data_IF_878192958153
#
_entry.id   IF_878192958153
#
_cell.length_a   1.000
_cell.length_b   1.000
_cell.length_c   1.000
_cell.angle_alpha   90.00
_cell.angle_beta   90.00
_cell.angle_gamma   90.00
#
_symmetry.space_group_name_H-M   'P 1'
#
loop_
_entity.id
_entity.type
_entity.pdbx_description
1 polymer ?
#
# COMPACT_ATOMS: atom_id res chain seq x y z
N UNK A 1 -13.78 -4.37 -19.11
CA UNK A 1 -14.43 -4.50 -18.08
C UNK A 1 -14.19 -5.62 -17.65
N UNK A 2 -14.00 -5.73 -16.49
CA UNK A 2 -13.44 -6.99 -16.15
C UNK A 2 -14.72 -7.27 -15.45
N UNK A 3 -15.51 -8.18 -15.86
CA UNK A 3 -16.99 -9.13 -15.01
C UNK A 3 -16.75 -10.15 -14.69
N UNK A 4 -16.09 -9.79 -13.31
CA UNK A 4 -16.06 -10.17 -11.84
C UNK A 4 -17.18 -9.78 -10.85
N UNK A 5 -17.16 -11.26 -9.92
CA UNK A 5 -17.55 -10.40 -9.21
C UNK A 5 -16.59 -9.90 -7.99
N UNK A 6 -16.85 -9.55 -6.94
CA UNK A 6 -16.09 -9.28 -6.00
C UNK A 6 -15.90 -10.52 -5.06
N UNK A 7 -14.87 -10.77 -4.50
CA UNK A 7 -14.85 -12.08 -3.65
C UNK A 7 -14.42 -11.91 -2.12
N UNK A 8 -14.63 -12.38 -1.20
CA UNK A 8 -14.17 -12.74 0.24
C UNK A 8 -12.88 -12.29 0.29
N UNK A 9 -12.45 -10.61 0.58
CA UNK A 9 -10.67 -10.19 1.35
C UNK A 9 -10.38 -11.49 1.63
N UNK A 10 -10.53 -12.45 2.66
CA UNK A 10 -10.42 -13.58 2.77
C UNK A 10 -9.05 -14.05 1.85
N UNK A 11 -9.73 -14.34 1.00
CA UNK A 11 -9.21 -15.36 -0.19
C UNK A 11 -8.29 -14.32 -1.39
N UNK A 12 -8.36 -12.80 -0.98
CA UNK A 12 -7.47 -12.94 -1.74
C UNK A 12 -6.03 -12.22 -1.21
N UNK A 13 -4.71 -12.07 -2.07
CA UNK A 13 -3.37 -11.69 -1.96
C UNK A 13 -3.14 -10.37 -2.98
N UNK A 14 -2.05 -9.97 -2.29
CA UNK A 14 -1.86 -8.69 -3.38
C UNK A 14 -0.93 -9.60 -4.59
N UNK A 15 -1.36 -9.36 -5.56
CA UNK A 15 -0.95 -9.26 -6.88
C UNK A 15 0.59 -9.54 -7.00
N UNK A 16 1.38 -10.18 -8.21
CA UNK A 16 3.04 -9.79 -8.15
C UNK A 16 2.78 -8.78 -9.17
N UNK A 17 2.04 -8.45 -9.63
CA UNK A 17 2.05 -6.87 -10.48
C UNK A 17 2.31 -5.90 -9.40
N UNK A 18 1.23 -5.73 -8.22
CA UNK A 18 1.12 -4.52 -7.51
C UNK A 18 2.24 -4.54 -6.46
N UNK A 19 2.93 -6.26 -6.28
CA UNK A 19 4.38 -5.89 -5.94
C UNK A 19 5.01 -5.43 -6.52
N UNK A 20 5.28 -5.72 -7.72
CA UNK A 20 6.37 -4.78 -8.60
C UNK A 20 6.26 -3.06 -8.67
N UNK A 21 4.44 -2.96 -8.51
CA UNK A 21 4.63 -1.75 -8.55
C UNK A 21 4.55 -1.14 -7.39
N UNK A 22 5.18 -1.45 -6.03
CA UNK A 22 5.20 -0.76 -4.30
C UNK A 22 6.74 -0.88 -4.65
N UNK A 23 7.07 -2.10 -5.01
CA UNK A 23 8.97 -1.77 -5.57
C UNK A 23 9.46 -0.36 -6.72
N UNK A 24 8.83 -0.05 -7.83
CA UNK A 24 8.88 1.14 -8.31
C UNK A 24 8.76 1.94 -7.56
N UNK A 25 7.55 2.89 -6.82
CA UNK A 25 7.66 3.86 -6.16
C UNK A 25 8.34 3.95 -4.63
N UNK A 26 9.44 2.82 -4.05
CA UNK A 26 10.00 2.78 -3.14
C UNK A 26 11.54 2.98 -4.02
N UNK A 27 11.89 2.80 -4.46
CA UNK A 27 13.53 3.02 -4.84
C UNK A 27 13.84 2.43 -4.24
N UNK A 28 14.99 1.40 -5.06
CA UNK A 28 16.64 0.21 -4.39
C UNK A 28 17.49 1.22 -4.20
N UNK A 29 17.73 0.73 -2.83
CA UNK A 29 18.39 1.37 -1.94
C UNK A 29 19.46 -0.11 -0.96
N UNK A 30 20.79 -0.41 -1.87
CA UNK A 30 21.65 -1.65 -1.36
C UNK A 30 22.55 -1.25 -0.26
N UNK A 31 22.41 -0.14 0.51
CA UNK A 31 22.79 0.24 1.69
C UNK A 31 21.56 1.14 2.69
N UNK A 32 22.14 0.43 3.80
CA UNK A 32 20.83 1.93 4.58
C UNK A 32 21.13 2.98 5.01
N UNK A 33 20.29 3.76 5.10
CA UNK A 33 20.60 4.53 4.92
C UNK A 33 19.23 5.45 5.86
N UNK A 34 19.61 6.76 6.29
CA UNK A 34 18.46 7.23 7.09
C UNK A 34 17.37 8.33 5.76
N UNK A 35 15.92 8.26 5.85
CA UNK A 35 15.48 9.22 4.52
C UNK A 35 15.31 10.81 5.31
N UNK A 36 15.55 11.10 6.50
CA UNK A 36 15.36 12.46 7.33
C UNK A 36 15.97 11.92 8.71
N UNK A 37 16.87 12.82 8.84
CA UNK A 37 17.38 12.77 10.51
C UNK A 37 16.81 12.52 11.33
N UNK A 38 15.36 12.75 11.53
CA UNK A 38 14.58 11.78 12.44
C UNK A 38 13.66 10.41 11.92
N UNK A 39 14.03 10.00 10.77
CA UNK A 39 13.59 8.85 10.63
C UNK A 39 14.52 7.49 10.92
N UNK A 40 13.67 6.14 10.98
CA UNK A 40 14.12 5.04 10.90
C UNK A 40 15.12 4.62 9.76
N UNK A 41 16.01 3.84 10.11
CA UNK A 41 16.84 2.87 9.10
C UNK A 41 16.25 2.62 8.22
N UNK A 42 16.40 2.92 6.65
CA UNK A 42 15.19 2.46 5.64
C UNK A 42 16.69 1.29 5.09
N UNK A 43 16.31 0.48 3.90
CA UNK A 43 16.99 -0.97 3.29
C UNK A 43 16.53 -1.03 2.41
N UNK A 44 16.95 -1.43 0.98
CA UNK A 44 16.06 -2.38 0.19
C UNK A 44 14.93 -1.62 -0.58
N UNK A 45 13.88 -1.93 -0.76
CA UNK A 45 12.56 -1.39 -1.11
C UNK A 45 11.91 -1.09 -0.05
N UNK A 46 12.27 0.23 0.99
CA UNK A 46 11.85 0.99 2.02
C UNK A 46 11.69 0.22 3.65
N UNK A 47 11.95 -1.24 3.42
CA UNK A 47 12.14 -2.14 4.51
C UNK A 47 12.71 -1.25 5.95
N UNK A 48 11.98 -1.19 6.86
CA UNK A 48 12.47 -0.61 8.64
C UNK A 48 13.00 -1.35 9.12
N UNK A 49 12.11 -2.48 9.47
CA UNK A 49 11.98 -3.43 10.60
C UNK A 49 13.22 -4.06 10.63
N UNK A 50 14.03 -3.78 11.85
CA UNK A 50 15.26 -4.74 12.51
C UNK A 50 16.70 -4.13 11.51
N UNK A 51 16.29 -2.32 11.10
CA UNK A 51 17.84 -2.54 9.70
C UNK A 51 18.21 -1.32 11.07
N UNK A 52 19.19 -1.45 10.56
CA UNK A 52 21.00 -0.68 11.21
C UNK A 52 21.19 0.16 10.34
N UNK A 53 22.29 1.04 10.86
CA UNK A 53 22.98 1.68 9.72
C UNK A 53 24.00 0.88 9.59
N UNK A 54 24.35 0.95 8.18
CA UNK A 54 25.53 0.59 7.73
C UNK A 54 25.74 -1.53 6.99
N UNK A 55 24.30 -1.74 7.71
CA UNK A 55 23.87 -2.83 6.74
C UNK A 55 23.38 -2.86 5.33
N UNK A 56 23.57 -3.90 4.71
CA UNK A 56 23.88 -4.05 3.11
C UNK A 56 22.41 -4.89 2.71
N UNK A 57 22.48 -4.83 1.63
CA UNK A 57 21.59 -6.10 0.96
C UNK A 57 22.11 -6.31 -0.80
N UNK A 58 21.28 -7.18 -0.80
CA UNK A 58 21.18 -7.29 -2.60
C UNK A 58 19.43 -7.34 -3.04
N UNK A 59 19.10 -6.84 -3.98
CA UNK A 59 17.96 -6.93 -4.83
C UNK A 59 17.14 -8.26 -4.52
N UNK A 60 17.72 -9.25 -4.64
CA UNK A 60 16.77 -10.40 -4.33
C UNK A 60 16.57 -10.69 -3.12
N UNK A 61 17.37 -10.23 -1.93
CA UNK A 61 17.21 -10.39 -0.75
C UNK A 61 16.28 -9.08 -0.27
N UNK A 62 16.71 -8.65 -0.83
CA UNK A 62 15.46 -7.17 -0.64
C UNK A 62 14.22 -7.35 -0.79
N UNK A 63 13.71 -8.13 -2.07
CA UNK A 63 12.76 -8.25 -2.72
C UNK A 63 11.94 -9.48 -1.61
N UNK A 64 12.67 -10.64 -0.96
CA UNK A 64 12.32 -10.92 -0.11
C UNK A 64 11.54 -10.74 1.10
N UNK A 65 12.39 -9.60 1.20
CA UNK A 65 12.31 -9.11 2.79
C UNK A 65 11.02 -7.85 1.91
N UNK A 66 10.54 -7.11 1.18
CA UNK A 66 9.52 -6.45 0.81
C UNK A 66 7.91 -7.33 0.30
N UNK A 67 8.60 -8.55 0.18
CA UNK A 67 7.13 -9.00 0.14
C UNK A 67 6.91 -9.92 1.23
N UNK A 68 7.85 -9.82 2.62
CA UNK A 68 7.36 -10.15 3.87
C UNK A 68 6.78 -8.41 4.29
N UNK A 69 7.17 -7.65 4.33
CA UNK A 69 6.58 -6.62 4.56
C UNK A 69 5.11 -6.20 4.13
N UNK A 70 4.76 -6.50 2.93
CA UNK A 70 3.60 -6.20 2.56
C UNK A 70 2.59 -7.36 2.58
N UNK A 71 3.18 -8.58 3.05
CA UNK A 71 1.99 -9.70 3.64
C UNK A 71 1.62 -9.43 4.90
N UNK A 72 2.88 -8.53 5.92
CA UNK A 72 2.02 -7.68 7.04
C UNK A 72 1.15 -7.26 6.98
N UNK A 73 1.95 -6.05 5.70
CA UNK A 73 0.70 -5.05 5.70
C UNK A 73 -0.86 -5.22 5.10
N UNK A 74 -0.87 -6.05 4.26
CA UNK A 74 -2.26 -6.94 3.93
C UNK A 74 -2.69 -7.68 4.77
N UNK A 75 -2.30 -8.10 5.91
CA UNK A 75 -3.21 -8.94 7.09
C UNK A 75 -3.87 -8.06 7.83
N UNK A 76 -2.90 -6.98 8.42
CA UNK A 76 -3.60 -6.11 9.01
C UNK A 76 -4.60 -4.88 8.84
N UNK A 77 -4.54 -4.96 7.33
CA UNK A 77 -5.49 -4.36 6.56
C UNK A 77 -6.80 -5.18 6.71
N UNK A 78 -6.79 -6.48 6.15
CA UNK A 78 -7.43 -7.44 6.41
C UNK A 78 -8.29 -7.39 7.35
N UNK A 79 -7.74 -7.57 8.63
CA UNK A 79 -8.23 -7.16 10.01
C UNK A 79 -9.33 -6.25 9.88
N UNK A 80 -8.45 -5.15 9.66
CA UNK A 80 -9.19 -3.87 9.93
C UNK A 80 -10.36 -3.54 9.10
N UNK A 81 -10.61 -4.27 7.54
CA UNK A 81 -11.78 -3.78 6.61
C UNK A 81 -12.71 -4.98 7.38
N UNK A 82 -12.92 -6.01 7.95
CA UNK A 82 -13.60 -7.10 8.11
C UNK A 82 -13.67 -7.92 6.92
N UNK A 83 -14.84 -8.40 7.02
CA UNK A 83 -15.80 -9.28 5.96
C UNK A 83 -16.31 -8.37 4.55
N UNK A 84 -15.72 -7.52 4.39
CA UNK A 84 -15.97 -6.90 2.79
C UNK A 84 -15.54 -7.27 1.61
N UNK A 85 -15.90 -7.74 0.80
CA UNK A 85 -16.06 -8.81 -0.62
C UNK A 85 -15.35 -7.11 -1.33
N UNK A 86 -14.00 -7.81 -1.58
CA UNK A 86 -12.99 -6.98 -2.90
C UNK A 86 -13.47 -7.71 -4.56
N UNK A 87 -12.97 -6.40 -5.40
CA UNK A 87 -12.06 -7.34 -6.41
C UNK A 87 -10.40 -7.22 -5.97
N UNK A 88 -9.77 -8.22 -6.65
CA UNK A 88 -8.41 -8.12 -6.86
C UNK A 88 -7.76 -6.72 -6.89
N UNK A 89 -7.88 -5.81 -8.28
CA UNK A 89 -7.70 -4.27 -8.44
C UNK A 89 -8.10 -3.56 -7.20
N UNK A 90 -8.72 -3.44 -6.45
CA UNK A 90 -9.02 -2.49 -5.39
C UNK A 90 -8.49 -3.39 -4.25
N UNK A 91 -8.08 -4.38 -3.83
CA UNK A 91 -7.50 -4.95 -3.09
C UNK A 91 -5.69 -4.45 -2.92
N UNK A 92 -5.30 -4.55 -4.00
CA UNK A 92 -4.17 -3.95 -4.49
C UNK A 92 -4.03 -2.65 -4.12
N UNK A 93 -4.54 -2.24 -4.98
CA UNK A 93 -4.37 -0.88 -4.44
C UNK A 93 -4.11 -0.23 -3.02
N UNK A 94 -5.48 -0.78 -2.70
CA UNK A 94 -5.19 -0.58 -1.08
C UNK A 94 -4.39 -0.89 -0.02
N UNK A 95 -3.52 -2.07 -0.43
CA UNK A 95 -2.96 -2.48 0.21
C UNK A 95 -1.41 -1.99 -0.47
N UNK A 96 -0.87 -1.52 -1.74
CA UNK A 96 -0.06 -0.60 -1.72
C UNK A 96 -0.15 0.68 -1.24
N UNK A 97 -1.30 1.23 -1.21
CA UNK A 97 -2.01 2.94 -0.21
C UNK A 97 -1.28 2.41 1.58
N UNK A 98 -2.04 1.36 1.18
CA UNK A 98 -1.32 1.00 4.08
C UNK A 98 0.01 0.72 3.34
N UNK A 99 0.52 -0.19 2.51
CA UNK A 99 2.42 0.02 2.59
C UNK A 99 2.72 1.25 2.72
N UNK A 100 2.49 2.65 2.11
CA UNK A 100 3.37 3.91 2.25
C UNK A 100 2.69 4.25 3.33
N UNK A 101 1.11 4.67 3.59
CA UNK A 101 0.87 5.60 4.79
C UNK A 101 1.02 4.71 6.59
N UNK A 102 1.09 3.52 6.06
CA UNK A 102 1.07 2.36 7.21
C UNK A 102 -0.37 2.25 7.91
N UNK A 103 -0.19 0.98 8.03
CA UNK A 103 -1.76 0.58 8.56
C UNK A 103 -2.21 0.84 10.10
N UNK A 104 -1.74 1.52 10.57
CA UNK A 104 -2.34 2.22 11.77
C UNK A 104 -3.29 3.59 11.02
N UNK A 105 -2.63 4.15 10.05
CA UNK A 105 -3.25 5.06 9.64
C UNK A 105 -4.50 4.86 9.16
N UNK A 106 -3.87 4.09 7.65
CA UNK A 106 -5.00 3.23 6.89
C UNK A 106 -6.28 2.69 7.75
N UNK A 107 -5.90 1.96 8.87
CA UNK A 107 -7.00 1.18 9.57
C UNK A 107 -8.14 2.36 10.03
N UNK A 108 -7.78 3.51 10.94
CA UNK A 108 -8.42 4.70 10.68
C UNK A 108 -9.31 5.49 10.41
N UNK A 109 -8.69 5.06 9.16
CA UNK A 109 -8.98 6.64 8.06
C UNK A 109 -10.80 6.12 7.13
N UNK A 110 -10.98 7.67 6.71
CA UNK A 110 -12.30 7.40 6.02
C UNK A 110 -12.76 6.33 5.02
N UNK A 111 -11.74 5.84 3.99
CA UNK A 111 -11.62 5.16 3.23
C UNK A 111 -12.14 3.69 4.09
N UNK A 112 -11.54 3.27 5.70
CA UNK A 112 -12.07 1.57 5.65
C UNK A 112 -13.42 2.04 6.30
N UNK A 113 -13.83 3.37 6.83
CA UNK A 113 -15.51 3.22 6.95
C UNK A 113 -16.31 2.96 6.33
N UNK A 114 -15.46 3.74 4.89
CA UNK A 114 -16.34 3.64 3.75
C UNK A 114 -16.67 2.01 2.99
N UNK A 115 -15.54 1.25 3.10
CA UNK A 115 -15.98 -0.09 2.90
C UNK A 115 -16.38 -0.92 3.78
N UNK A 116 -16.99 -0.45 5.14
CA UNK A 116 -17.66 -1.15 6.36
C UNK A 116 -18.73 -0.59 6.37
N UNK A 117 -19.31 0.49 5.48
CA UNK A 117 -20.69 1.20 5.69
C UNK A 117 -21.82 -0.35 5.27
N UNK A 118 -22.72 -0.22 5.52
CA UNK A 118 -24.12 -0.98 4.51
C UNK A 118 -25.10 -0.11 4.55
N UNK A 119 -25.05 0.00 2.46
CA UNK A 119 -24.22 -1.21 2.28
C UNK A 119 -22.52 -0.85 1.78
N UNK A 120 -21.63 -1.03 1.51
CA UNK A 120 -20.57 -0.44 1.50
C UNK A 120 -20.39 0.67 0.32
N UNK A 121 -19.60 1.61 0.42
CA UNK A 121 -19.33 2.89 -0.91
C UNK A 121 -18.23 2.61 -1.64
N UNK A 122 -17.89 1.39 -2.01
CA UNK A 122 -16.81 1.50 -2.79
C UNK A 122 -15.89 2.44 -3.63
N UNK A 123 -17.12 3.14 -4.53
CA UNK A 123 -15.99 4.14 -5.39
C UNK A 123 -15.80 5.76 -4.63
N UNK A 124 -16.86 5.95 -3.04
CA UNK A 124 -16.10 6.67 -2.43
C UNK A 124 -14.85 6.12 -1.77
N UNK A 125 -15.07 4.71 -1.46
CA UNK A 125 -13.36 4.59 -0.69
C UNK A 125 -12.47 4.67 -1.87
N UNK A 126 -12.40 4.42 -2.79
CA UNK A 126 -11.15 4.15 -3.99
C UNK A 126 -11.38 6.10 -3.77
N UNK A 127 -12.12 6.96 -3.38
CA UNK A 127 -11.72 8.50 -4.29
C UNK A 127 -11.19 8.90 -3.01
N UNK A 128 -11.25 8.22 -1.69
CA UNK A 128 -10.35 8.88 -0.37
C UNK A 128 -8.91 8.57 -0.96
N UNK A 129 -8.61 7.73 -1.49
CA UNK A 129 -6.87 7.51 -1.80
C UNK A 129 -6.00 8.80 -2.41
N UNK A 130 -7.35 9.89 -2.75
CA UNK A 130 -6.40 11.28 -3.80
C UNK A 130 -6.06 12.02 -2.72
N UNK A 131 -6.72 11.54 -1.11
CA UNK A 131 -6.67 12.70 -0.12
C UNK A 131 -5.41 12.86 0.70
N UNK A 132 -4.46 11.36 0.45
CA UNK A 132 -3.28 11.13 1.33
C UNK A 132 -2.09 11.45 0.27
N UNK A 133 -1.98 12.88 -0.23
CA UNK A 133 -0.95 13.39 -0.93
C UNK A 133 -0.03 14.39 -0.17
N UNK A 134 -0.24 14.47 1.03
CA UNK A 134 0.24 15.24 1.94
C UNK A 134 1.36 14.55 2.85
N UNK A 135 2.25 15.58 3.34
CA UNK A 135 3.68 15.52 4.15
C UNK A 135 3.47 16.67 4.61
N UNK A 136 3.42 16.67 6.31
CA UNK A 136 3.77 18.00 7.08
C UNK A 136 2.78 19.03 6.70
N UNK A 137 1.23 18.69 6.04
CA UNK A 137 0.40 19.49 5.84
C UNK A 137 0.63 20.39 3.69
N UNK A 138 2.10 19.71 3.41
CA UNK A 138 2.14 20.09 2.08
C UNK A 138 1.78 18.92 1.28
N UNK A 139 1.29 19.29 0.07
CA UNK A 139 1.11 18.31 -1.10
C UNK A 139 2.35 18.26 -2.12
N UNK A 140 3.16 16.70 -1.79
CA UNK A 140 4.38 16.28 -2.70
C UNK A 140 3.63 15.95 -4.37
N UNK A 141 4.64 16.39 -4.96
CA UNK A 141 4.20 16.07 -6.08
C UNK A 141 4.21 14.28 -6.27
N UNK A 142 5.03 13.73 -5.90
CA UNK A 142 5.20 12.21 -6.04
C UNK A 142 4.12 11.78 -5.29
N UNK A 143 3.56 12.17 -4.20
CA UNK A 143 2.51 11.37 -3.38
C UNK A 143 0.87 11.61 -4.56
N UNK A 144 1.05 12.77 -4.99
CA UNK A 144 -0.25 12.93 -6.22
C UNK A 144 -0.01 11.89 -6.85
N UNK A 145 0.97 11.55 -7.67
CA UNK A 145 0.61 10.70 -8.72
C UNK A 145 0.70 9.83 -8.17
N UNK A 146 1.42 9.24 -7.05
CA UNK A 146 1.47 7.81 -6.65
C UNK A 146 -0.53 7.45 -6.25
N UNK A 147 -0.87 8.22 -5.30
CA UNK A 147 -2.55 8.62 -5.39
C UNK A 147 -3.13 7.99 -6.32
N UNK A 148 -3.20 9.37 -7.50
CA UNK A 148 -3.49 9.11 -8.75
C UNK A 148 -3.98 7.32 -9.40
N UNK A 149 -2.34 7.29 -9.27
CA UNK A 149 -2.08 5.64 -9.92
C UNK A 149 -3.22 4.34 -9.27
N UNK A 150 -2.64 4.84 -7.58
CA UNK A 150 -3.80 3.80 -6.88
C UNK A 150 -4.44 4.04 -7.44
N UNK A 151 -5.95 4.95 -7.43
CA UNK A 151 -6.91 5.54 -7.50
C UNK A 151 -7.65 4.84 -9.14
N UNK A 152 -6.78 4.81 -9.75
CA UNK A 152 -6.85 4.45 -10.88
C UNK A 152 -6.75 2.68 -11.26
N UNK A 153 -5.78 2.37 -10.50
CA UNK A 153 -6.17 0.67 -10.26
C UNK A 153 -7.06 0.76 -9.87
N UNK A 154 -7.77 1.05 -8.57
CA UNK A 154 -8.98 0.84 -7.51
C UNK A 154 -10.25 1.02 -8.58
N UNK A 155 -10.27 1.59 -9.15
CA UNK A 155 -11.52 2.18 -10.19
C UNK A 155 -11.59 1.25 -11.48
N UNK A 156 -9.93 -0.25 -11.66
CA UNK A 156 -10.28 -1.03 -12.44
C UNK A 156 -9.55 -0.58 -13.70
N UNK A 157 -8.75 0.36 -13.98
CA UNK A 157 -7.85 0.65 -14.83
C UNK A 157 -6.29 -0.24 -14.74
N UNK A 158 -6.30 -0.68 -16.03
CA UNK A 158 -5.25 -1.75 -15.98
C UNK A 158 -3.90 -1.04 -15.79
N UNK A 159 -3.05 -1.27 -14.60
CA UNK A 159 -1.55 -1.01 -14.87
C UNK A 159 -0.97 -0.21 -16.18
#
# INVERSE_FOLDING_TARGET
>A
MVKGARIAIAALSLSASALVGIAGWEQYRGEAYLPTPQDVPTLGWGSTEGVKLGARTTPDRALVRLLADADRHQRELKRCIGDVPLFQHEFDAYTSWAYNVGTGAACSSTLVRKLRADPPDYPGACRELLRWDRQSGRVLPGLTKRRQAEFSLCMGAAP
#
